data_IF_430372443672
#
_entry.id   IF_430372443672
#
_cell.length_a   1.000
_cell.length_b   1.000
_cell.length_c   1.000
_cell.angle_alpha   90.00
_cell.angle_beta   90.00
_cell.angle_gamma   90.00
#
_symmetry.space_group_name_H-M   'P 1'
#
loop_
_entity.id
_entity.type
_entity.pdbx_description
1 polymer ?
#
# COMPACT_ATOMS: atom_id res chain seq x y z
N UNK A 1 -7.80 -4.24 -52.58
CA UNK A 1 -6.69 -2.78 -53.09
C UNK A 1 -7.36 -1.26 -51.99
N UNK A 2 -8.18 -1.52 -50.71
CA UNK A 2 -8.55 -0.56 -50.01
C UNK A 2 -7.37 -0.32 -49.22
N UNK A 3 -7.09 -1.55 -48.36
CA UNK A 3 -5.80 -1.67 -47.35
C UNK A 3 -4.58 -1.21 -47.87
N UNK A 4 -3.83 -1.15 -49.18
CA UNK A 4 -2.88 -1.37 -49.92
C UNK A 4 -3.01 0.40 -49.82
N UNK A 5 -4.06 1.35 -50.62
CA UNK A 5 -4.23 2.48 -50.68
C UNK A 5 -3.67 3.68 -49.39
N UNK A 6 -4.27 2.68 -48.12
CA UNK A 6 -4.52 3.01 -46.74
C UNK A 6 -2.84 3.34 -46.04
N UNK A 7 -2.37 2.28 -46.78
CA UNK A 7 -0.73 2.12 -45.96
C UNK A 7 0.22 2.72 -46.67
N UNK A 8 -0.26 3.44 -48.30
CA UNK A 8 0.64 3.90 -49.37
C UNK A 8 0.46 5.45 -48.10
N UNK A 9 -1.19 6.02 -48.38
CA UNK A 9 -1.61 7.37 -47.67
C UNK A 9 -0.46 7.43 -46.02
N UNK A 10 -0.64 6.64 -45.20
CA UNK A 10 -0.15 6.49 -44.06
C UNK A 10 1.11 7.07 -44.54
N UNK A 11 2.25 5.74 -45.11
CA UNK A 11 3.89 6.28 -45.17
C UNK A 11 4.05 8.16 -45.99
N UNK A 12 3.20 8.23 -46.67
CA UNK A 12 3.46 9.38 -47.25
C UNK A 12 2.89 10.82 -46.20
N UNK A 13 1.81 10.58 -45.26
CA UNK A 13 1.80 11.17 -43.99
C UNK A 13 2.74 11.33 -43.41
N UNK A 14 3.64 10.06 -42.97
CA UNK A 14 4.89 9.83 -41.84
C UNK A 14 5.87 10.94 -42.61
N UNK A 15 6.28 10.48 -44.04
CA UNK A 15 7.58 11.22 -44.74
C UNK A 15 7.21 12.65 -44.89
N UNK A 16 5.60 13.28 -45.34
CA UNK A 16 5.49 14.77 -45.12
C UNK A 16 5.70 15.07 -43.89
N UNK A 17 5.48 14.65 -42.46
CA UNK A 17 5.21 14.97 -40.88
C UNK A 17 7.07 15.08 -40.95
N UNK A 18 7.78 14.03 -41.47
CA UNK A 18 9.15 13.71 -41.04
C UNK A 18 10.07 15.42 -41.86
N UNK A 19 9.43 15.32 -43.38
CA UNK A 19 10.29 16.10 -43.99
C UNK A 19 9.79 17.87 -43.11
N UNK A 20 8.81 18.26 -42.97
CA UNK A 20 8.21 19.28 -41.90
C UNK A 20 9.01 19.57 -41.04
N UNK A 21 9.29 18.08 -39.98
CA UNK A 21 9.82 18.53 -39.06
C UNK A 21 11.57 18.51 -38.92
N UNK A 22 11.76 18.14 -39.72
CA UNK A 22 13.50 18.21 -40.48
C UNK A 22 13.81 19.72 -40.90
N UNK A 23 12.39 20.00 -41.89
CA UNK A 23 12.75 21.49 -42.45
C UNK A 23 12.48 23.03 -40.92
N UNK A 24 11.20 22.83 -40.00
CA UNK A 24 11.23 23.27 -39.05
C UNK A 24 12.88 23.78 -38.24
N UNK A 25 13.55 21.73 -37.76
CA UNK A 25 14.59 22.04 -37.20
C UNK A 25 15.84 22.74 -38.04
N UNK A 26 15.48 22.52 -39.21
CA UNK A 26 16.99 23.66 -40.46
C UNK A 26 16.23 25.34 -40.02
N UNK A 27 15.72 25.54 -40.02
CA UNK A 27 14.76 27.09 -39.94
C UNK A 27 15.28 27.16 -38.48
N UNK A 28 15.11 26.23 -37.39
CA UNK A 28 15.77 26.54 -36.43
C UNK A 28 17.07 27.08 -35.20
N UNK A 29 17.85 26.36 -36.77
CA UNK A 29 19.78 26.20 -36.55
C UNK A 29 19.56 27.83 -36.65
N UNK A 30 18.93 28.66 -37.28
CA UNK A 30 19.14 30.27 -37.95
C UNK A 30 18.97 30.91 -36.51
N UNK A 31 18.38 30.51 -35.78
CA UNK A 31 18.16 31.02 -34.07
C UNK A 31 19.51 30.85 -33.30
N UNK A 32 19.96 29.43 -33.09
CA UNK A 32 21.03 28.95 -32.52
C UNK A 32 22.01 30.24 -31.92
N UNK A 33 22.15 31.04 -32.33
CA UNK A 33 23.51 32.15 -32.33
C UNK A 33 22.36 33.43 -31.50
N UNK A 34 21.05 33.27 -31.32
CA UNK A 34 20.85 34.55 -30.79
C UNK A 34 20.22 33.83 -28.92
N UNK A 35 20.69 32.76 -29.05
CA UNK A 35 20.19 32.89 -26.81
C UNK A 35 21.35 32.69 -26.60
N UNK A 36 20.97 33.22 -24.81
CA UNK A 36 22.27 32.83 -24.31
C UNK A 36 23.07 31.30 -24.29
N UNK A 37 23.81 31.49 -25.13
CA UNK A 37 24.59 29.88 -25.30
C UNK A 37 25.45 29.51 -24.56
N UNK A 38 24.90 28.00 -24.00
CA UNK A 38 25.49 27.16 -23.32
C UNK A 38 25.86 26.35 -24.91
N UNK A 39 27.35 26.82 -25.53
CA UNK A 39 27.40 26.15 -26.65
C UNK A 39 28.06 24.42 -25.86
N UNK A 40 27.71 23.54 -25.89
CA UNK A 40 28.53 22.07 -25.09
C UNK A 40 29.65 22.67 -25.45
N UNK A 41 30.65 22.58 -24.61
CA UNK A 41 31.79 22.75 -24.26
C UNK A 41 32.66 21.47 -24.81
N UNK A 42 32.92 21.14 -25.89
CA UNK A 42 33.95 20.09 -26.63
C UNK A 42 33.72 18.26 -25.84
N UNK A 43 34.12 17.21 -27.13
CA UNK A 43 34.37 16.38 -26.37
C UNK A 43 33.81 15.09 -25.72
N UNK A 44 32.37 15.41 -25.93
CA UNK A 44 31.76 14.69 -25.09
C UNK A 44 31.33 13.59 -26.01
N UNK A 45 32.07 12.57 -26.46
CA UNK A 45 31.43 10.96 -27.33
C UNK A 45 30.15 10.63 -27.46
N UNK A 46 30.02 10.34 -28.51
CA UNK A 46 28.23 9.61 -28.40
C UNK A 46 27.73 8.40 -27.55
N UNK A 47 28.75 8.15 -26.94
CA UNK A 47 28.55 7.09 -25.57
C UNK A 47 28.88 7.89 -24.16
N UNK A 48 29.07 8.73 -23.97
CA UNK A 48 28.87 9.95 -22.89
C UNK A 48 27.78 10.63 -22.86
N UNK A 49 27.42 11.20 -23.93
CA UNK A 49 26.07 11.97 -24.46
C UNK A 49 24.88 10.91 -23.97
N UNK A 50 25.17 9.41 -24.80
CA UNK A 50 24.09 8.57 -23.84
C UNK A 50 24.29 7.83 -22.50
N UNK A 51 25.23 7.49 -22.00
CA UNK A 51 25.64 7.80 -20.55
C UNK A 51 24.82 8.64 -19.54
N UNK A 52 25.32 10.36 -20.02
CA UNK A 52 24.11 11.05 -19.30
C UNK A 52 23.21 10.91 -19.54
N UNK A 53 22.18 10.82 -20.73
CA UNK A 53 21.09 11.19 -20.90
C UNK A 53 20.01 9.79 -20.33
N UNK A 54 20.66 8.98 -20.07
CA UNK A 54 20.37 7.44 -19.28
C UNK A 54 20.52 8.18 -18.13
N UNK A 55 21.67 8.52 -17.39
CA UNK A 55 21.45 8.60 -16.15
C UNK A 55 20.59 9.72 -15.43
N UNK A 56 20.29 10.81 -16.34
CA UNK A 56 19.08 11.72 -15.97
C UNK A 56 17.72 11.25 -16.32
N UNK A 57 17.78 10.49 -17.32
CA UNK A 57 16.42 9.57 -17.22
C UNK A 57 16.33 8.81 -15.83
N UNK A 58 17.15 8.10 -15.90
CA UNK A 58 17.37 7.36 -14.68
C UNK A 58 16.76 8.06 -13.33
N UNK A 59 17.13 9.10 -12.85
CA UNK A 59 17.03 9.61 -12.17
C UNK A 59 15.31 10.64 -12.24
N UNK A 60 15.16 10.86 -13.19
CA UNK A 60 13.48 10.90 -13.25
C UNK A 60 12.30 10.20 -12.45
N UNK A 61 11.50 10.80 -11.31
CA UNK A 61 10.93 10.50 -10.07
C UNK A 61 10.16 9.21 -10.58
N UNK A 62 9.42 9.12 -12.17
CA UNK A 62 8.28 8.19 -12.67
C UNK A 62 9.93 6.88 -13.09
N UNK A 63 10.50 7.01 -13.19
CA UNK A 63 11.64 5.75 -13.92
C UNK A 63 12.40 5.41 -12.29
N UNK A 64 12.46 6.06 -11.47
CA UNK A 64 12.84 5.94 -10.14
C UNK A 64 12.28 4.86 -9.74
N UNK A 65 10.93 5.34 -9.70
CA UNK A 65 9.57 4.58 -9.42
C UNK A 65 9.42 3.67 -9.73
N UNK A 66 9.24 3.07 -10.95
CA UNK A 66 9.60 2.30 -11.96
C UNK A 66 10.45 0.95 -11.81
N UNK A 67 11.45 1.28 -11.51
CA UNK A 67 12.84 0.73 -11.25
C UNK A 67 12.62 -0.20 -9.79
N UNK A 68 12.22 0.81 -8.66
CA UNK A 68 11.66 0.29 -7.49
C UNK A 68 10.94 -0.74 -7.44
N UNK A 69 9.51 -0.32 -8.11
CA UNK A 69 8.59 -1.53 -8.12
C UNK A 69 9.12 -2.86 -9.04
N UNK A 70 9.77 -2.76 -9.69
CA UNK A 70 10.77 -3.65 -10.61
C UNK A 70 11.32 -4.68 -9.84
N UNK A 71 12.03 -3.93 -8.77
CA UNK A 71 13.01 -4.26 -7.57
C UNK A 71 12.37 -5.11 -6.82
N UNK A 72 11.72 -4.56 -6.19
CA UNK A 72 10.13 -4.88 -5.17
C UNK A 72 9.84 -6.58 -5.70
N UNK A 73 8.80 -6.22 -6.73
CA UNK A 73 8.12 -7.86 -7.49
C UNK A 73 9.30 -8.70 -7.90
N UNK A 74 10.49 -7.92 -8.45
CA UNK A 74 11.81 -9.55 -8.64
C UNK A 74 11.79 -10.32 -7.21
N UNK A 75 12.32 -9.17 -6.02
CA UNK A 75 12.70 -9.61 -4.72
C UNK A 75 11.85 -10.55 -4.40
N UNK A 76 10.38 -9.73 -4.12
CA UNK A 76 8.86 -10.58 -3.90
C UNK A 76 8.79 -11.71 -4.38
N UNK A 77 9.16 -12.17 -5.66
CA UNK A 77 8.93 -13.69 -6.13
C UNK A 77 10.04 -14.47 -5.82
N UNK A 78 10.82 -13.99 -5.66
CA UNK A 78 12.21 -14.56 -5.36
C UNK A 78 11.67 -15.38 -3.96
N UNK A 79 11.29 -14.57 -3.13
CA UNK A 79 11.64 -14.99 -1.74
C UNK A 79 10.28 -15.66 -1.37
N UNK A 80 8.98 -14.90 -1.90
CA UNK A 80 7.72 -15.77 -2.26
C UNK A 80 8.04 -17.08 -2.57
N UNK A 81 8.65 -17.59 -3.31
CA UNK A 81 8.76 -18.55 -4.17
C UNK A 81 9.76 -19.88 -2.96
N UNK A 82 10.55 -19.17 -2.51
CA UNK A 82 11.72 -19.65 -1.68
C UNK A 82 10.78 -20.00 -0.25
N UNK A 83 9.90 -19.12 0.88
CA UNK A 83 9.12 -19.17 1.74
C UNK A 83 8.14 -20.52 1.22
N UNK A 84 7.78 -20.63 0.22
CA UNK A 84 6.35 -21.67 -0.44
C UNK A 84 7.24 -23.00 -0.35
N UNK A 85 8.33 -23.23 -0.71
CA UNK A 85 9.53 -24.65 -0.56
C UNK A 85 9.63 -24.73 0.50
N UNK A 86 9.80 -23.87 1.54
CA UNK A 86 9.81 -24.28 2.76
C UNK A 86 8.72 -24.50 3.51
N UNK A 87 7.33 -24.53 2.88
CA UNK A 87 6.26 -24.81 3.24
C UNK A 87 5.00 -23.87 4.27
N UNK A 88 5.84 -22.64 3.73
CA UNK A 88 5.38 -21.16 4.76
C UNK A 88 4.45 -20.73 3.44
N UNK A 89 3.91 -20.11 4.17
CA UNK A 89 2.67 -18.75 2.75
C UNK A 89 3.94 -17.62 2.20
N UNK A 90 3.53 -17.66 0.73
CA UNK A 90 4.13 -16.81 0.63
C UNK A 90 4.34 -15.63 0.07
N UNK A 91 3.12 -14.76 1.54
CA UNK A 91 3.20 -13.70 1.81
C UNK A 91 4.33 -13.45 3.37
N UNK A 92 4.65 -14.45 3.99
CA UNK A 92 6.06 -14.17 4.71
C UNK A 92 7.39 -13.62 4.17
N UNK A 93 7.50 -14.87 2.39
CA UNK A 93 8.36 -14.40 1.74
C UNK A 93 8.11 -13.02 1.76
N UNK A 94 7.24 -12.30 1.06
CA UNK A 94 7.13 -10.90 0.70
C UNK A 94 7.68 -9.98 1.83
N UNK A 95 7.18 -10.23 3.14
CA UNK A 95 7.41 -9.54 3.95
C UNK A 95 9.18 -9.77 4.22
N UNK A 96 9.69 -10.76 4.13
CA UNK A 96 11.35 -10.81 4.33
C UNK A 96 11.57 -10.38 2.90
N UNK A 97 11.50 -10.40 2.41
CA UNK A 97 11.84 -9.51 0.66
C UNK A 97 11.43 -7.71 0.93
N UNK A 98 10.52 -7.44 1.46
CA UNK A 98 10.88 -6.15 2.26
C UNK A 98 11.92 -5.33 3.22
N UNK A 99 11.92 -6.57 4.00
CA UNK A 99 13.25 -6.45 5.08
C UNK A 99 14.60 -6.76 4.18
N UNK A 100 15.01 -7.12 3.21
CA UNK A 100 16.00 -7.74 2.71
C UNK A 100 16.24 -6.24 1.43
N UNK A 101 15.78 -5.41 1.25
CA UNK A 101 15.71 -4.51 0.60
C UNK A 101 15.70 -3.08 1.27
N UNK A 102 15.55 -3.31 2.49
CA UNK A 102 15.39 -2.06 3.27
C UNK A 102 16.36 -2.32 4.01
N UNK A 103 17.16 -0.82 5.02
CA UNK A 103 18.03 -0.44 4.94
C UNK A 103 18.70 -1.51 6.34
N UNK A 104 17.95 -2.36 7.07
CA UNK A 104 18.72 -3.39 7.68
C UNK A 104 19.78 -4.42 7.23
N UNK A 105 18.82 -4.72 5.44
CA UNK A 105 19.94 -5.71 4.70
C UNK A 105 20.85 -4.97 3.69
N UNK A 106 19.99 -4.68 2.47
CA UNK A 106 20.51 -4.17 1.11
C UNK A 106 21.36 -2.37 2.09
N UNK A 107 21.15 -1.83 2.85
CA UNK A 107 21.96 -0.59 2.89
C UNK A 107 22.55 -0.68 4.04
N UNK A 108 22.88 -1.80 4.71
CA UNK A 108 23.74 -2.35 5.29
C UNK A 108 25.01 -3.32 4.64
N UNK A 109 24.55 -3.84 3.69
CA UNK A 109 25.27 -4.74 2.79
C UNK A 109 25.97 -3.78 1.35
N UNK A 110 25.29 -2.86 0.78
CA UNK A 110 25.76 -1.80 -0.57
C UNK A 110 25.06 -0.28 -0.36
N UNK A 111 25.13 0.10 0.81
CA UNK A 111 24.77 1.41 0.76
C UNK A 111 24.49 2.33 -0.02
N UNK A 112 25.14 2.46 -1.11
CA UNK A 112 25.42 3.09 -2.14
C UNK A 112 24.15 2.60 -3.53
N UNK A 113 24.12 1.69 -3.71
CA UNK A 113 23.02 0.76 -3.83
C UNK A 113 21.74 1.38 -3.52
N UNK A 114 21.38 1.10 -1.98
CA UNK A 114 20.34 1.47 -1.35
C UNK A 114 19.99 2.98 -1.36
N UNK A 115 20.68 3.84 -1.15
CA UNK A 115 20.78 5.33 -1.28
C UNK A 115 20.42 5.68 -3.12
N UNK A 116 20.74 4.96 -3.91
CA UNK A 116 20.58 5.32 -5.32
C UNK A 116 19.10 5.07 -5.47
N UNK A 117 18.67 3.35 -5.08
CA UNK A 117 17.45 3.15 -5.28
C UNK A 117 16.08 3.05 -4.17
N UNK A 118 16.71 3.69 -2.72
CA UNK A 118 15.66 4.08 -2.11
C UNK A 118 15.64 5.39 -1.16
N UNK A 119 16.20 6.38 -2.03
CA UNK A 119 16.63 7.44 -1.43
C UNK A 119 15.21 7.95 -0.82
N UNK A 120 15.41 8.82 0.46
CA UNK A 120 13.79 9.59 1.05
C UNK A 120 13.14 10.14 0.61
N UNK A 121 13.33 11.13 -0.64
CA UNK A 121 12.71 11.69 -1.22
C UNK A 121 11.82 11.13 -2.45
N UNK A 122 12.24 9.73 -3.02
CA UNK A 122 11.99 9.41 -4.11
C UNK A 122 10.59 8.37 -3.37
N UNK A 123 10.94 7.98 -1.90
CA UNK A 123 9.34 7.03 -1.31
C UNK A 123 8.32 7.67 -1.00
N UNK A 124 8.07 8.66 -1.25
CA UNK A 124 6.73 9.35 -1.13
C UNK A 124 5.74 8.63 -2.53
N UNK A 125 6.27 8.76 -3.61
CA UNK A 125 5.47 8.00 -4.56
C UNK A 125 4.93 6.56 -4.43
N UNK A 126 5.99 6.11 -3.75
CA UNK A 126 6.03 4.33 -3.63
C UNK A 126 5.05 4.41 -2.48
N UNK A 127 5.07 5.06 -1.27
CA UNK A 127 4.08 5.19 -0.22
C UNK A 127 2.82 5.13 -0.52
N UNK A 128 2.61 6.34 -1.68
CA UNK A 128 0.95 6.33 -1.75
C UNK A 128 0.40 4.96 -2.84
N UNK A 129 1.36 4.94 -3.38
CA UNK A 129 0.85 3.18 -4.32
C UNK A 129 0.74 2.67 -3.16
N UNK A 130 1.77 2.10 -2.30
CA UNK A 130 1.14 1.51 -1.61
C UNK A 130 -0.34 1.15 -0.70
N UNK A 131 -0.44 2.71 -0.14
CA UNK A 131 -1.41 2.83 0.46
C UNK A 131 -2.78 3.17 -0.15
N UNK A 132 -2.67 3.05 -1.57
CA UNK A 132 -4.13 2.80 -2.55
C UNK A 132 -4.00 1.26 -2.68
N UNK A 133 -2.93 0.87 -3.18
CA UNK A 133 -2.97 -1.03 -2.84
C UNK A 133 -3.06 -1.64 -1.69
N UNK A 134 -2.93 -1.20 -0.64
CA UNK A 134 -4.24 -1.72 0.95
C UNK A 134 -5.48 -1.45 0.93
N UNK A 135 -5.69 -0.16 0.08
CA UNK A 135 -7.18 0.38 0.04
C UNK A 135 -7.98 -0.64 -0.85
N UNK A 136 -7.81 -0.85 -1.98
CA UNK A 136 -8.14 -1.72 -2.75
C UNK A 136 -7.91 -3.52 -2.23
N UNK A 137 -6.97 -4.11 -1.78
CA UNK A 137 -6.76 -4.97 -0.94
C UNK A 137 -7.93 -5.24 0.28
N UNK A 138 -7.47 -4.63 1.12
CA UNK A 138 -8.72 -4.30 2.07
C UNK A 138 -10.40 -4.54 1.63
N UNK A 139 -10.67 -4.10 0.45
CA UNK A 139 -11.82 -3.86 0.00
C UNK A 139 -12.06 -5.27 -0.76
N UNK A 140 -11.33 -5.52 -1.64
CA UNK A 140 -11.24 -6.78 -2.02
C UNK A 140 -11.85 -8.06 -1.01
N UNK A 141 -10.98 -8.12 0.38
CA UNK A 141 -11.05 -9.19 1.75
C UNK A 141 -12.57 -8.79 2.17
N UNK A 142 -12.82 -7.43 2.11
CA UNK A 142 -14.04 -6.37 2.66
C UNK A 142 -15.24 -7.81 1.50
N UNK A 143 -15.21 -7.67 0.12
CA UNK A 143 -16.03 -8.40 -0.42
C UNK A 143 -16.32 -9.73 -0.27
N UNK A 144 -15.24 -10.99 0.01
CA UNK A 144 -15.31 -12.08 0.09
C UNK A 144 -15.39 -12.48 1.62
N UNK A 145 -15.83 -11.60 2.51
CA UNK A 145 -16.72 -11.97 3.80
C UNK A 145 -17.71 -12.28 3.73
N UNK A 146 -18.10 -13.19 4.16
CA UNK A 146 -19.80 -13.69 4.69
C UNK A 146 -20.01 -13.46 6.09
N UNK A 147 -20.92 -12.10 5.71
CA UNK A 147 -21.26 -11.92 7.17
C UNK A 147 -22.60 -12.01 7.59
N UNK A 148 -23.20 -12.92 6.72
CA UNK A 148 -24.23 -13.75 7.67
C UNK A 148 -23.64 -15.33 8.77
N UNK A 149 -22.19 -15.52 8.48
CA UNK A 149 -21.82 -16.29 9.18
C UNK A 149 -21.06 -15.67 10.71
N UNK A 150 -20.94 -14.12 9.77
CA UNK A 150 -19.99 -13.44 11.63
C UNK A 150 -20.82 -13.47 12.44
N UNK A 151 -22.46 -13.21 12.04
CA UNK A 151 -23.38 -12.92 12.53
C UNK A 151 -23.85 -13.96 13.58
N UNK A 152 -23.85 -15.00 12.75
CA UNK A 152 -23.83 -16.46 13.36
C UNK A 152 -23.43 -16.79 14.41
N UNK A 153 -21.77 -16.61 14.49
CA UNK A 153 -21.01 -16.96 15.27
C UNK A 153 -20.21 -15.55 16.11
N UNK A 154 -21.04 -14.21 16.03
CA UNK A 154 -20.44 -12.83 16.67
C UNK A 154 -19.92 -13.16 18.40
N UNK A 155 -20.57 -14.00 19.19
CA UNK A 155 -20.46 -14.08 20.34
C UNK A 155 -18.74 -14.66 20.55
N UNK A 156 -18.76 -16.57 19.73
CA UNK A 156 -17.31 -16.36 19.78
C UNK A 156 -16.25 -15.57 19.24
N UNK A 157 -16.61 -15.22 18.08
CA UNK A 157 -15.45 -14.06 17.62
C UNK A 157 -14.87 -13.06 18.38
N UNK A 158 -16.41 -12.21 19.19
CA UNK A 158 -15.75 -11.11 20.14
C UNK A 158 -14.87 -11.99 21.32
N UNK A 159 -14.98 -13.10 21.24
CA UNK A 159 -14.57 -13.80 23.35
C UNK A 159 -12.71 -14.38 22.17
N UNK A 160 -12.98 -14.45 21.31
CA UNK A 160 -11.63 -15.12 19.93
C UNK A 160 -10.07 -13.53 20.20
N UNK A 161 -11.38 -12.66 19.66
CA UNK A 161 -10.74 -11.37 19.23
C UNK A 161 -10.29 -10.62 20.54
N UNK A 162 -11.27 -10.22 21.86
CA UNK A 162 -10.49 -10.08 22.48
C UNK A 162 -9.75 -10.54 23.70
N UNK A 163 -9.38 -12.23 23.62
CA UNK A 163 -8.76 -12.77 23.87
C UNK A 163 -7.08 -12.78 23.51
N UNK A 164 -7.38 -12.44 22.15
CA UNK A 164 -5.98 -12.16 21.45
C UNK A 164 -5.14 -11.04 21.37
N UNK A 165 -6.06 -10.19 21.94
CA UNK A 165 -5.35 -8.70 22.43
C UNK A 165 -5.18 -8.82 24.07
N UNK A 166 -5.78 -9.21 25.12
CA UNK A 166 -5.32 -8.81 26.37
C UNK A 166 -4.23 -9.89 27.06
N UNK A 167 -4.22 -11.00 26.53
CA UNK A 167 -3.15 -12.00 26.96
C UNK A 167 -1.43 -11.42 26.43
N UNK A 168 -1.79 -11.06 24.91
CA UNK A 168 -0.44 -10.83 24.75
C UNK A 168 -0.28 -8.88 25.05
N UNK A 169 -0.81 -8.05 25.56
CA UNK A 169 -0.99 -7.42 26.09
C UNK A 169 -0.12 -7.55 27.21
N UNK A 170 -0.95 -8.19 27.98
CA UNK A 170 -0.59 -8.22 29.46
C UNK A 170 0.89 -8.96 29.45
N UNK A 171 1.53 -9.86 28.26
CA UNK A 171 3.11 -10.37 28.32
C UNK A 171 3.65 -9.07 27.83
N UNK A 172 3.00 -8.76 27.08
CA UNK A 172 3.66 -7.20 26.84
C UNK A 172 4.12 -5.91 27.92
N UNK A 173 2.89 -5.98 28.87
CA UNK A 173 3.52 -5.29 29.78
C UNK A 173 4.82 -6.05 30.81
N UNK A 174 4.86 -7.08 30.75
CA UNK A 174 5.62 -7.58 31.43
C UNK A 174 6.88 -7.71 30.96
N UNK A 175 7.30 -8.13 29.93
CA UNK A 175 8.38 -7.16 28.38
C UNK A 175 8.58 -6.24 28.92
N UNK A 176 8.00 -5.65 28.56
CA UNK A 176 8.36 -3.78 28.88
C UNK A 176 8.74 -3.50 30.31
N UNK A 177 8.23 -4.19 31.60
CA UNK A 177 8.88 -4.31 33.03
C UNK A 177 10.46 -4.95 33.22
N UNK A 178 11.34 -5.73 32.21
CA UNK A 178 11.97 -6.13 32.33
C UNK A 178 13.02 -5.25 30.87
N UNK A 179 12.22 -4.85 29.88
CA UNK A 179 13.41 -3.76 29.15
C UNK A 179 13.50 -2.73 29.34
N UNK A 180 12.37 -1.84 30.35
CA UNK A 180 12.79 -0.84 30.87
C UNK A 180 14.19 0.07 31.31
N UNK A 181 14.60 -0.47 32.25
CA UNK A 181 15.79 0.21 32.84
C UNK A 181 16.98 0.04 31.55
N UNK A 182 17.19 -0.71 30.20
CA UNK A 182 17.66 -0.77 29.02
C UNK A 182 17.40 0.30 28.37
N UNK A 183 16.74 0.18 27.55
CA UNK A 183 15.64 0.56 26.36
C UNK A 183 14.71 2.26 26.92
N UNK A 184 14.38 2.08 27.91
CA UNK A 184 12.71 3.07 28.39
C UNK A 184 13.38 4.14 29.30
N UNK A 185 14.35 4.02 30.29
CA UNK A 185 14.34 4.64 31.36
C UNK A 185 14.58 6.11 30.76
N UNK A 186 15.91 6.34 30.30
CA UNK A 186 16.82 7.46 29.40
C UNK A 186 15.31 8.26 28.24
N UNK A 187 14.08 7.58 28.29
CA UNK A 187 13.44 8.52 27.08
C UNK A 187 11.71 8.56 27.20
N UNK A 188 11.23 7.56 27.98
CA UNK A 188 9.83 8.26 28.76
C UNK A 188 10.18 7.60 30.00
N UNK A 189 8.49 8.05 30.74
CA UNK A 189 8.15 7.18 31.88
C UNK A 189 7.79 5.77 31.51
N UNK A 190 7.89 4.76 32.63
CA UNK A 190 7.05 3.46 32.46
C UNK A 190 5.55 3.01 31.85
N UNK A 191 4.81 4.24 32.32
CA UNK A 191 3.57 3.50 31.97
C UNK A 191 3.41 3.82 30.25
N UNK A 192 3.94 4.71 29.60
CA UNK A 192 3.99 5.12 28.20
C UNK A 192 4.33 3.75 27.88
N UNK A 193 6.04 3.79 27.92
CA UNK A 193 6.33 2.89 27.15
C UNK A 193 6.08 1.75 27.87
N UNK A 194 5.70 0.85 28.73
CA UNK A 194 4.73 -0.28 28.96
C UNK A 194 3.57 -0.20 27.58
N UNK A 195 2.91 0.91 27.62
CA UNK A 195 1.57 0.71 26.82
C UNK A 195 1.98 0.70 25.84
N UNK A 196 3.54 1.29 24.98
CA UNK A 196 3.87 1.16 23.28
C UNK A 196 4.17 -0.38 23.09
N UNK A 197 4.85 -0.77 24.13
CA UNK A 197 5.19 -2.27 23.79
C UNK A 197 4.32 -2.78 24.54
N UNK A 198 3.42 -3.21 25.04
CA UNK A 198 1.66 -3.78 25.20
C UNK A 198 1.11 -3.82 23.76
N UNK A 199 0.75 -2.53 23.56
CA UNK A 199 0.06 -2.81 22.25
C UNK A 199 0.79 -2.67 20.94
N UNK A 200 1.74 -2.98 20.94
CA UNK A 200 2.81 -3.18 19.60
C UNK A 200 2.67 -4.83 19.77
N UNK A 201 2.91 -5.56 20.69
CA UNK A 201 3.07 -6.95 20.25
C UNK A 201 1.26 -7.69 20.57
N UNK A 202 0.28 -6.80 20.61
CA UNK A 202 -0.90 -7.24 20.84
C UNK A 202 -1.97 -7.62 19.12
N UNK A 203 -1.11 -6.26 18.36
CA UNK A 203 -1.98 -6.02 16.95
C UNK A 203 -1.74 -7.34 16.62
N UNK A 204 -2.50 -7.90 15.87
CA UNK A 204 -2.79 -8.67 14.94
C UNK A 204 -3.00 -7.98 13.60
N UNK A 205 -2.17 -8.00 12.51
CA UNK A 205 -2.49 -7.65 11.31
C UNK A 205 -3.69 -8.01 10.53
N UNK A 206 -4.82 -7.78 10.54
CA UNK A 206 -5.83 -8.50 9.64
C UNK A 206 -4.90 -8.86 7.97
N UNK A 207 -5.38 -7.96 7.28
CA UNK A 207 -4.34 -8.22 5.76
C UNK A 207 -3.48 -9.11 5.90
N UNK A 208 -2.62 -9.16 6.57
CA UNK A 208 -1.90 -10.50 6.55
C UNK A 208 -2.03 -12.45 6.84
N UNK A 209 -3.30 -11.54 7.99
CA UNK A 209 -4.02 -12.81 8.28
C UNK A 209 -4.98 -13.41 7.18
N UNK A 210 -5.39 -12.52 6.92
CA UNK A 210 -6.54 -12.60 5.01
C UNK A 210 -5.96 -13.11 4.14
N UNK A 211 -4.82 -12.78 4.14
CA UNK A 211 -3.48 -13.35 2.82
C UNK A 211 -3.13 -14.70 3.06
N UNK A 212 -2.94 -14.83 4.16
CA UNK A 212 -2.46 -16.44 4.64
C UNK A 212 -3.59 -17.42 4.44
N UNK A 213 -4.74 -17.29 5.02
CA UNK A 213 -6.08 -17.85 4.79
C UNK A 213 -6.65 -18.16 3.48
N UNK A 214 -6.34 -16.83 2.61
CA UNK A 214 -6.40 -17.26 1.26
C UNK A 214 -5.44 -17.95 0.29
N UNK A 215 -4.22 -17.72 0.63
CA UNK A 215 -3.27 -19.03 -0.01
C UNK A 215 -3.41 -20.22 0.91
N UNK A 216 -3.76 -20.67 1.98
CA UNK A 216 -4.40 -21.96 2.54
C UNK A 216 -5.35 -22.44 1.75
N UNK A 217 -6.19 -21.40 1.04
CA UNK A 217 -7.66 -22.04 0.60
C UNK A 217 -8.53 -22.08 1.78
N UNK A 218 -8.41 -21.57 2.72
CA UNK A 218 -9.34 -21.92 3.96
C UNK A 218 -10.13 -20.48 4.57
N UNK A 219 -10.18 -19.85 3.54
CA UNK A 219 -11.29 -18.49 3.57
C UNK A 219 -12.87 -19.19 3.66
N UNK A 220 -13.33 -20.24 2.71
CA UNK A 220 -14.37 -20.86 2.88
C UNK A 220 -14.74 -21.71 4.21
N UNK A 221 -13.47 -22.31 5.15
CA UNK A 221 -13.93 -22.97 6.24
C UNK A 221 -14.39 -22.51 7.28
N UNK A 222 -15.05 -23.17 7.76
CA UNK A 222 -15.49 -22.48 9.60
C UNK A 222 -14.61 -21.93 10.13
N UNK A 223 -13.51 -22.03 10.25
CA UNK A 223 -11.99 -21.90 11.10
C UNK A 223 -11.48 -20.45 10.17
N UNK A 224 -11.42 -20.79 9.25
CA UNK A 224 -10.83 -19.33 8.48
C UNK A 224 -11.60 -18.39 8.12
N UNK A 225 -13.01 -18.38 7.85
CA UNK A 225 -14.18 -17.46 8.48
C UNK A 225 -13.99 -16.94 10.17
N UNK A 226 -14.27 -17.66 11.39
CA UNK A 226 -13.84 -17.54 12.65
C UNK A 226 -12.83 -16.52 12.69
N UNK A 227 -11.30 -17.20 11.83
CA UNK A 227 -10.22 -16.31 12.13
C UNK A 227 -10.32 -14.97 11.80
N UNK A 228 -10.67 -14.56 10.32
CA UNK A 228 -10.36 -13.67 9.68
C UNK A 228 -11.66 -12.43 10.34
N UNK A 229 -12.91 -13.16 10.78
CA UNK A 229 -13.75 -12.03 11.35
C UNK A 229 -13.15 -11.43 12.28
N UNK A 230 -12.29 -12.72 13.42
CA UNK A 230 -11.57 -12.16 14.99
C UNK A 230 -10.82 -11.23 14.42
N UNK A 231 -10.14 -11.04 13.26
CA UNK A 231 -8.51 -10.39 13.20
C UNK A 231 -9.44 -8.78 12.93
N UNK A 232 -10.51 -9.33 11.90
CA UNK A 232 -11.21 -7.72 11.61
C UNK A 232 -12.03 -6.83 12.75
N UNK A 233 -11.99 -7.79 13.92
CA UNK A 233 -12.83 -6.97 14.91
C UNK A 233 -11.41 -6.72 15.80
N UNK A 234 -10.46 -7.36 15.74
CA UNK A 234 -9.31 -6.88 16.43
C UNK A 234 -8.26 -6.04 15.55
N UNK A 235 -8.41 -5.46 14.72
CA UNK A 235 -8.69 -4.18 13.94
C UNK A 235 -9.34 -2.88 14.36
N UNK A 236 -10.02 -2.98 14.99
CA UNK A 236 -10.80 -1.88 15.14
C UNK A 236 -10.77 -1.31 16.82
N UNK A 237 -10.55 -2.56 17.33
CA UNK A 237 -10.26 -2.64 19.39
C UNK A 237 -8.79 -1.98 19.08
N UNK A 238 -7.97 -3.05 18.21
CA UNK A 238 -6.37 -2.20 18.32
C UNK A 238 -6.29 -0.52 18.03
N UNK A 239 -6.72 -0.17 17.10
CA UNK A 239 -6.97 0.87 16.92
C UNK A 239 -7.37 2.20 17.55
N UNK A 240 -8.59 1.36 18.70
CA UNK A 240 -9.22 2.77 19.40
C UNK A 240 -7.90 2.07 20.56
N UNK A 241 -7.51 1.27 20.49
CA UNK A 241 -6.24 1.10 21.98
C UNK A 241 -5.05 1.93 21.64
N UNK A 242 -4.62 1.58 20.28
CA UNK A 242 -3.66 2.96 20.09
C UNK A 242 -3.65 4.36 20.07
N UNK A 243 -5.02 4.72 19.45
CA UNK A 243 -5.45 5.74 20.01
C UNK A 243 -5.01 6.20 21.63
N UNK A 244 -5.92 5.40 22.45
CA UNK A 244 -6.00 5.79 23.89
C UNK A 244 -4.08 5.59 24.57
N UNK A 245 -3.40 4.30 23.78
CA UNK A 245 -2.28 4.60 24.08
C UNK A 245 -1.47 6.02 24.07
N UNK A 246 -1.28 6.41 22.63
CA UNK A 246 -1.18 7.83 22.16
C UNK A 246 -1.55 8.79 22.98
N UNK A 247 -3.02 8.47 23.21
CA UNK A 247 -3.10 9.94 24.51
C UNK A 247 -2.63 10.08 25.73
N UNK A 248 -2.37 9.10 26.32
CA UNK A 248 -1.50 8.57 27.34
C UNK A 248 0.38 9.46 27.42
N UNK A 249 0.30 8.59 25.82
CA UNK A 249 1.89 8.86 25.89
C UNK A 249 2.25 10.46 25.62
N UNK A 250 1.53 11.25 24.96
CA UNK A 250 1.81 12.60 24.48
C UNK A 250 1.11 13.71 26.27
N UNK A 251 1.23 13.12 26.90
CA UNK A 251 0.20 14.14 27.98
C UNK A 251 -0.88 15.08 27.62
N UNK A 252 -1.21 14.54 26.49
CA UNK A 252 -2.43 15.02 25.62
C UNK A 252 -3.66 14.68 26.49
N UNK A 253 -4.64 15.17 26.43
CA UNK A 253 -6.29 14.87 27.10
C UNK A 253 -6.39 13.82 26.41
N UNK A 254 -6.94 12.58 27.31
CA UNK A 254 -7.85 11.86 27.21
C UNK A 254 -8.90 12.48 26.55
N UNK A 255 -9.26 13.26 26.02
CA UNK A 255 -10.52 13.97 25.26
C UNK A 255 -9.71 13.30 23.83
N UNK A 256 -8.92 13.78 23.49
CA UNK A 256 -8.54 13.49 22.17
C UNK A 256 -8.32 11.73 21.64
N UNK A 257 -8.36 10.98 22.32
CA UNK A 257 -8.60 9.07 22.17
C UNK A 257 -9.98 8.94 22.18
N UNK A 258 -11.40 9.66 23.29
CA UNK A 258 -12.56 9.62 23.73
C UNK A 258 -13.22 10.34 22.03
N UNK A 259 -12.82 11.42 21.56
CA UNK A 259 -13.14 11.87 20.10
C UNK A 259 -13.06 10.89 18.71
N UNK A 260 -11.36 10.32 18.94
CA UNK A 260 -11.04 9.21 18.07
C UNK A 260 -12.52 8.09 18.05
N UNK A 261 -12.49 7.21 18.97
CA UNK A 261 -13.37 6.37 19.63
C UNK A 261 -14.70 6.53 18.97
N UNK A 262 -15.07 7.59 19.44
CA UNK A 262 -16.69 8.75 19.22
C UNK A 262 -17.19 8.94 17.26
N UNK A 263 -15.56 8.88 16.84
CA UNK A 263 -16.04 9.38 15.45
C UNK A 263 -15.69 7.98 15.04
N UNK A 264 -14.82 7.16 15.08
CA UNK A 264 -15.49 5.68 14.78
C UNK A 264 -16.50 5.29 14.76
N UNK A 265 -16.80 5.37 15.89
CA UNK A 265 -18.13 4.75 16.18
C UNK A 265 -19.14 4.93 14.98
N UNK A 266 -19.49 6.45 15.56
CA UNK A 266 -20.24 6.95 14.23
C UNK A 266 -19.98 6.71 12.69
N UNK A 267 -18.73 6.15 12.35
CA UNK A 267 -18.61 6.34 10.80
C UNK A 267 -19.32 4.77 10.36
N UNK A 268 -18.58 3.90 11.85
CA UNK A 268 -19.47 2.41 11.36
C UNK A 268 -20.79 2.77 11.81
N UNK A 269 -21.61 3.40 12.43
CA UNK A 269 -22.96 3.25 12.28
C UNK A 269 -23.43 3.94 10.50
N UNK A 270 -22.94 5.01 10.25
CA UNK A 270 -22.74 5.66 8.77
C UNK A 270 -23.13 4.65 8.27
N UNK A 271 -21.72 3.81 7.82
CA UNK A 271 -21.90 2.87 6.83
C UNK A 271 -22.65 1.70 7.12
N UNK A 272 -23.22 1.24 8.28
CA UNK A 272 -24.56 0.05 8.34
C UNK A 272 -25.31 0.69 7.92
N UNK A 273 -25.70 1.96 8.41
CA UNK A 273 -27.11 2.08 8.40
C UNK A 273 -27.44 3.51 7.39
N UNK A 274 -26.67 3.76 6.41
CA UNK A 274 -26.82 4.59 5.19
C UNK A 274 -26.13 4.39 3.99
N UNK A 275 -24.68 3.91 4.01
CA UNK A 275 -23.76 3.28 3.20
C UNK A 275 -24.56 1.98 2.43
N UNK A 276 -24.67 1.25 3.55
CA UNK A 276 -25.02 -0.28 3.19
C UNK A 276 -26.15 -0.56 2.30
N UNK A 277 -27.62 0.00 3.11
CA UNK A 277 -28.69 -0.25 2.12
C UNK A 277 -28.79 0.70 1.15
N UNK A 278 -28.11 1.64 0.64
CA UNK A 278 -27.76 2.52 -0.26
C UNK A 278 -27.56 1.96 -1.16
N UNK A 279 -26.52 1.57 -1.20
CA UNK A 279 -25.23 0.67 -1.98
C UNK A 279 -26.06 -0.80 -2.65
N UNK A 280 -26.83 -1.82 -1.60
CA UNK A 280 -27.78 -2.39 -2.12
C UNK A 280 -28.91 -2.56 -2.55
N UNK A 281 -29.71 -1.34 -2.80
CA UNK A 281 -30.46 -0.42 -3.69
C UNK A 281 -29.92 -0.40 -5.03
N UNK A 282 -28.46 0.22 -5.05
CA UNK A 282 -28.21 0.54 -6.28
C UNK A 282 -27.66 -1.14 -6.87
N UNK A 283 -27.50 -1.82 -6.25
CA UNK A 283 -26.85 -3.53 -6.72
C UNK A 283 -28.20 -4.29 -7.28
N UNK A 284 -29.11 -4.18 -6.73
CA UNK A 284 -30.52 -4.80 -6.71
C UNK A 284 -30.92 -4.05 -7.90
N UNK A 285 -30.80 -2.88 -8.30
CA UNK A 285 -31.45 -1.80 -9.83
C UNK A 285 -30.62 -2.50 -11.00
N UNK A 286 -29.44 -2.48 -10.53
CA UNK A 286 -28.70 -3.13 -11.39
C UNK A 286 -28.15 -4.59 -11.81
N UNK A 287 -28.54 -5.54 -10.74
CA UNK A 287 -28.87 -7.08 -10.56
C UNK A 287 -29.74 -7.48 -11.72
N UNK A 288 -30.54 -6.90 -12.48
CA UNK A 288 -31.40 -7.11 -13.42
C UNK A 288 -30.97 -7.29 -14.94
N UNK A 289 -29.97 -6.17 -15.03
CA UNK A 289 -28.90 -6.21 -16.13
C UNK A 289 -27.95 -7.87 -16.04
N UNK A 290 -27.91 -8.83 -16.30
CA UNK A 290 -26.82 -9.88 -16.92
C UNK A 290 -25.13 -9.62 -16.52
N UNK A 291 -25.24 -8.60 -16.97
CA UNK A 291 -23.95 -7.73 -17.07
C UNK A 291 -23.68 -6.73 -16.31
N UNK A 292 -22.10 -7.27 -16.11
CA UNK A 292 -21.47 -6.05 -14.69
C UNK A 292 -21.09 -4.39 -15.06
N UNK A 293 -22.03 -3.36 -14.79
CA UNK A 293 -22.34 -2.57 -15.97
C UNK A 293 -20.81 -1.65 -15.51
N UNK A 294 -19.89 -1.19 -16.44
CA UNK A 294 -18.68 -0.61 -16.08
C UNK A 294 -18.91 1.22 -15.32
N UNK A 295 -20.35 1.24 -15.31
CA UNK A 295 -20.70 2.65 -14.38
C UNK A 295 -21.02 1.78 -13.29
N UNK A 296 -21.98 0.82 -12.94
CA UNK A 296 -21.66 0.28 -11.33
C UNK A 296 -20.45 0.48 -10.99
N UNK A 297 -19.41 -0.41 -11.18
CA UNK A 297 -18.01 -0.56 -10.86
C UNK A 297 -17.49 1.11 -10.75
N UNK A 298 -17.39 1.58 -11.73
CA UNK A 298 -16.87 3.26 -11.65
C UNK A 298 -17.26 4.23 -9.98
N UNK A 299 -18.54 3.45 -9.88
CA UNK A 299 -19.46 4.06 -8.80
C UNK A 299 -18.63 3.23 -7.40
N UNK A 300 -18.64 1.94 -7.51
CA UNK A 300 -18.30 1.48 -6.08
C UNK A 300 -17.14 1.77 -6.21
N UNK A 301 -15.75 2.14 -7.21
CA UNK A 301 -14.55 2.56 -6.53
C UNK A 301 -14.80 4.15 -6.16
N UNK A 302 -15.89 5.24 -6.72
CA UNK A 302 -15.95 6.07 -6.40
C UNK A 302 -16.30 6.31 -4.51
N UNK A 303 -17.35 5.40 -4.09
CA UNK A 303 -17.52 5.85 -2.97
C UNK A 303 -16.26 4.84 -2.11
N UNK A 304 -15.33 4.00 -2.15
CA UNK A 304 -14.60 3.61 -2.19
C UNK A 304 -13.61 4.59 -1.31
N UNK A 305 -13.42 5.33 -2.65
CA UNK A 305 -12.23 6.59 -2.12
C UNK A 305 -12.91 7.51 -1.47
N UNK A 306 -13.84 8.11 -1.82
CA UNK A 306 -14.61 8.93 -0.95
C UNK A 306 -14.61 8.92 0.56
N UNK A 307 -14.81 6.91 0.91
CA UNK A 307 -15.25 6.67 2.74
C UNK A 307 -13.87 6.42 2.71
N UNK A 308 -12.97 6.33 2.01
CA UNK A 308 -11.19 6.17 2.41
C UNK A 308 -10.67 7.76 2.56
N UNK A 309 -11.43 8.38 2.21
CA UNK A 309 -10.96 10.06 2.29
C UNK A 309 -11.14 10.60 3.70
N UNK A 310 -12.62 10.04 4.03
CA UNK A 310 -13.16 10.64 5.11
C UNK A 310 -12.64 9.67 6.31
N UNK A 311 -12.12 8.58 6.46
CA UNK A 311 -11.33 8.24 7.41
C UNK A 311 -9.95 8.45 7.61
#
# INVERSE_FOLDING_TARGET
>A
MKAKRNYIIYGLMLAAFAALLLWIVHLGHAYDGLGPGAAPSGEDSPVGLLYDTLTINLKHPLSLLLLQVIAILITVRIFSYLFKYLGQPGVIGEIVAGIVLGPSVLGHLSPETFAFLFDPDSLVPLNIISQIGLVLFMFVIGMELDLGVIRRKASETLVISHASIIVPFLMGMGLAYVVYPEFGARHASFVPFALFVAISVSITAFPVLARIVQERNLSKTPMGMLAIASAANNDVTAWCLLAAVIAVARAGSVTSAFFTIVLTALYILFMFYLVKPFLRKIGEFYNKQETVSKTLVAFIFLVLIISSYIT
#
